data_IF_021241813688
#
_entry.id   IF_021241813688
#
_cell.length_a   1.000
_cell.length_b   1.000
_cell.length_c   1.000
_cell.angle_alpha   90.00
_cell.angle_beta   90.00
_cell.angle_gamma   90.00
#
_symmetry.space_group_name_H-M   'P 1'
#
loop_
_entity.id
_entity.type
_entity.pdbx_description
1 polymer ?
#
# COMPACT_ATOMS: atom_id res chain seq x y z
N UNK A 1 -8.78 -1.41 25.05
CA UNK A 1 -8.94 -2.56 23.56
C UNK A 1 -8.70 -1.69 21.99
N UNK A 2 -8.79 -2.32 20.83
CA UNK A 2 -8.50 -1.59 19.60
C UNK A 2 -9.28 -0.17 19.79
N UNK A 3 -10.05 -0.03 20.43
CA UNK A 3 -10.81 1.71 20.86
C UNK A 3 -10.48 2.33 21.44
N UNK A 4 -9.24 2.22 21.94
CA UNK A 4 -8.43 2.73 23.02
C UNK A 4 -6.95 3.00 22.42
N UNK A 5 -6.54 2.39 21.35
CA UNK A 5 -5.78 2.88 20.84
C UNK A 5 -5.10 4.13 19.59
N UNK A 6 -4.53 5.06 19.92
CA UNK A 6 -3.93 5.94 18.90
C UNK A 6 -3.42 5.93 17.63
N UNK A 7 -3.63 6.75 16.42
CA UNK A 7 -2.89 6.42 15.14
C UNK A 7 -2.27 6.46 14.91
N UNK A 8 -1.15 7.56 16.17
CA UNK A 8 0.29 7.50 16.24
C UNK A 8 1.17 6.09 16.43
N UNK A 9 0.68 5.93 17.72
CA UNK A 9 1.11 4.48 17.92
C UNK A 9 1.06 3.29 17.32
N UNK A 10 -0.15 2.72 16.32
CA UNK A 10 -1.13 2.22 15.88
C UNK A 10 0.08 2.10 14.26
N UNK A 11 -0.12 3.07 13.67
CA UNK A 11 0.52 3.23 12.64
C UNK A 11 2.59 3.21 12.87
N UNK A 12 2.88 3.57 13.72
CA UNK A 12 4.19 3.26 14.02
C UNK A 12 4.56 1.83 14.66
N UNK A 13 3.79 0.99 15.05
CA UNK A 13 4.13 -0.32 15.48
C UNK A 13 4.35 -1.27 14.26
N UNK A 14 3.20 -1.15 13.17
CA UNK A 14 3.45 -1.52 11.75
C UNK A 14 4.72 -1.02 11.21
N UNK A 15 4.77 -0.12 11.09
CA UNK A 15 6.22 0.45 10.08
C UNK A 15 7.25 -0.18 11.25
N UNK A 16 7.58 -0.36 12.33
CA UNK A 16 8.69 -1.09 12.85
C UNK A 16 9.04 -2.52 12.32
N UNK A 17 7.75 -2.83 12.22
CA UNK A 17 8.08 -4.15 11.93
C UNK A 17 8.31 -4.65 10.32
N UNK A 18 7.85 -3.47 9.24
CA UNK A 18 8.19 -3.68 8.13
C UNK A 18 7.01 -3.94 7.60
N UNK A 19 5.51 -3.93 8.31
CA UNK A 19 4.80 -4.68 7.59
C UNK A 19 3.56 -3.18 6.89
N UNK A 20 3.86 -2.34 7.51
CA UNK A 20 3.26 -1.07 7.50
C UNK A 20 1.66 -1.70 6.70
N UNK A 21 0.56 -2.52 7.69
CA UNK A 21 -0.05 -2.95 7.15
C UNK A 21 -1.40 -1.59 7.02
N UNK A 22 -1.32 -0.52 7.56
CA UNK A 22 -2.33 0.56 7.99
C UNK A 22 -2.66 1.76 6.22
N UNK A 23 -1.58 1.14 5.29
CA UNK A 23 -1.59 1.62 4.40
C UNK A 23 -2.20 1.11 2.86
N UNK A 24 -1.88 -0.21 3.30
CA UNK A 24 -1.96 -1.19 2.33
C UNK A 24 -3.10 -2.39 2.31
N UNK A 25 -3.57 -2.80 3.86
CA UNK A 25 -4.08 -3.82 4.12
C UNK A 25 -5.71 -3.49 3.88
N UNK A 26 -6.26 -4.45 2.63
CA UNK A 26 -7.36 -4.23 2.47
C UNK A 26 -7.84 -3.84 0.97
N UNK A 27 -7.05 -3.18 0.03
CA UNK A 27 -6.82 -2.08 -1.00
C UNK A 27 -7.03 -3.28 -1.93
N UNK A 28 -6.27 -4.32 -1.77
CA UNK A 28 -5.85 -5.53 -2.83
C UNK A 28 -7.72 -6.50 -2.84
N UNK A 29 -8.03 -7.10 -2.11
CA UNK A 29 -9.82 -7.07 -1.97
C UNK A 29 -10.70 -6.49 -2.72
N UNK A 30 -10.48 -5.20 -1.78
CA UNK A 30 -11.44 -4.06 -2.40
C UNK A 30 -11.29 -3.75 -3.86
N UNK A 31 -10.05 -3.59 -4.72
CA UNK A 31 -9.86 -3.78 -5.74
C UNK A 31 -10.44 -4.65 -6.79
N UNK A 32 -10.10 -5.90 -6.15
CA UNK A 32 -10.06 -7.57 -7.09
C UNK A 32 -11.95 -7.17 -7.01
N UNK A 33 -12.77 -7.03 -5.46
CA UNK A 33 -13.80 -6.91 -5.59
C UNK A 33 -14.84 -5.95 -6.51
N UNK A 34 -14.14 -5.05 -7.16
CA UNK A 34 -14.73 -3.76 -7.92
C UNK A 34 -14.60 -4.37 -9.07
N UNK A 35 -13.69 -4.72 -9.67
CA UNK A 35 -13.42 -5.40 -10.69
C UNK A 35 -14.15 -6.87 -10.95
N UNK A 36 -14.75 -7.82 -10.03
CA UNK A 36 -15.54 -8.59 -10.20
C UNK A 36 -16.53 -8.56 -10.08
N UNK A 37 -17.34 -7.56 -9.71
CA UNK A 37 -18.78 -6.92 -9.21
C UNK A 37 -19.10 -6.03 -10.40
N UNK A 38 -18.28 -5.07 -10.38
CA UNK A 38 -18.39 -3.74 -11.25
C UNK A 38 -17.49 -3.66 -12.42
N UNK A 39 -17.18 -4.14 -13.31
CA UNK A 39 -16.08 -4.14 -13.87
C UNK A 39 -16.15 -2.91 -14.80
N UNK A 40 -16.94 -2.55 -15.04
CA UNK A 40 -17.25 -0.94 -15.95
C UNK A 40 -16.98 0.12 -15.12
N UNK A 41 -16.94 0.38 -13.82
CA UNK A 41 -16.31 1.52 -12.52
C UNK A 41 -15.03 0.79 -12.48
N UNK A 42 -14.37 -0.73 -12.61
CA UNK A 42 -12.94 -0.60 -12.56
C UNK A 42 -12.88 -0.21 -13.62
N UNK A 43 -12.71 -0.05 -14.89
CA UNK A 43 -12.10 0.20 -15.85
C UNK A 43 -12.11 1.66 -16.18
N UNK A 44 -13.14 2.62 -15.81
CA UNK A 44 -13.30 4.06 -15.89
C UNK A 44 -12.75 4.58 -14.66
N UNK A 45 -12.21 3.88 -13.88
CA UNK A 45 -11.31 4.42 -12.36
C UNK A 45 -10.18 4.06 -12.88
N UNK A 46 -9.44 3.35 -13.39
CA UNK A 46 -8.31 3.23 -14.28
C UNK A 46 -8.09 4.18 -15.38
N UNK A 47 -9.15 4.61 -15.91
CA UNK A 47 -8.96 5.50 -16.65
C UNK A 47 -8.73 7.13 -16.13
N UNK A 48 -9.34 7.41 -14.94
CA UNK A 48 -9.34 7.89 -13.93
C UNK A 48 -7.88 8.61 -13.33
N UNK A 49 -7.35 7.26 -12.97
CA UNK A 49 -6.20 7.40 -12.73
C UNK A 49 -5.00 8.36 -13.34
N UNK A 50 -5.00 8.46 -14.58
CA UNK A 50 -4.44 8.87 -15.62
C UNK A 50 -4.80 10.44 -15.91
N UNK A 51 -6.29 11.13 -15.00
CA UNK A 51 -6.56 12.32 -15.51
C UNK A 51 -6.83 13.04 -14.21
N UNK A 52 -7.30 12.52 -12.91
CA UNK A 52 -7.21 12.76 -11.55
C UNK A 52 -5.74 12.69 -10.72
N UNK A 53 -5.64 13.74 -10.10
CA UNK A 53 -4.39 13.82 -9.50
C UNK A 53 -4.35 12.78 -7.70
N UNK A 54 -5.64 13.88 -7.26
CA UNK A 54 -5.98 13.00 -6.17
C UNK A 54 -6.48 11.83 -5.94
N UNK A 55 -6.57 10.90 -6.90
CA UNK A 55 -6.82 9.53 -7.25
C UNK A 55 -5.09 8.73 -7.41
N UNK A 56 -4.35 9.46 -8.20
CA UNK A 56 -3.10 8.89 -8.37
C UNK A 56 -2.38 9.57 -7.29
N UNK A 57 -2.50 10.46 -6.18
CA UNK A 57 -1.83 10.32 -4.95
C UNK A 57 -2.14 9.39 -3.90
N UNK A 58 -3.25 9.33 -4.22
CA UNK A 58 -3.80 8.29 -3.23
C UNK A 58 -2.92 6.48 -3.45
N UNK A 59 -2.96 6.49 -4.98
CA UNK A 59 -2.47 5.16 -5.41
C UNK A 59 -0.89 5.11 -5.56
N UNK A 60 -0.13 6.21 -5.39
CA UNK A 60 1.59 6.59 -5.33
C UNK A 60 1.47 6.39 -3.61
N UNK A 61 0.83 6.89 -2.83
CA UNK A 61 1.05 6.55 -1.94
C UNK A 61 0.75 5.15 -1.05
N UNK A 62 0.12 4.32 -1.42
CA UNK A 62 -0.39 2.99 -1.05
C UNK A 62 0.80 2.69 -2.00
N UNK A 63 1.12 2.51 -3.45
CA UNK A 63 2.44 2.42 -4.00
C UNK A 63 3.71 2.05 -3.22
N UNK A 64 4.01 3.65 -2.35
CA UNK A 64 5.64 3.99 -1.80
C UNK A 64 5.48 2.77 -0.14
N UNK A 65 4.23 2.91 0.62
CA UNK A 65 3.94 2.07 1.05
C UNK A 65 4.62 0.29 0.85
N UNK A 66 3.85 -0.06 0.15
CA UNK A 66 4.17 -1.56 -0.33
C UNK A 66 5.43 -1.67 -0.82
N UNK A 67 6.32 -0.47 -1.15
CA UNK A 67 7.68 -0.57 -1.51
C UNK A 67 8.74 -0.45 -0.44
N UNK A 68 7.97 0.02 0.76
CA UNK A 68 8.79 0.11 2.15
C UNK A 68 8.17 -1.46 2.76
N UNK A 69 7.26 -2.34 2.32
CA UNK A 69 6.92 -3.40 2.92
C UNK A 69 7.79 -4.77 2.94
N UNK A 70 8.14 -5.50 4.26
CA UNK A 70 9.29 -6.52 3.95
C UNK A 70 9.02 -7.93 4.08
N UNK A 71 8.25 -8.99 3.33
CA UNK A 71 7.68 -9.97 4.08
C UNK A 71 9.08 -10.83 4.59
N UNK A 72 10.62 -10.37 4.31
CA UNK A 72 11.56 -11.65 4.81
C UNK A 72 11.05 -11.03 6.56
N UNK A 73 11.47 -9.84 7.04
CA UNK A 73 11.26 -9.20 8.53
C UNK A 73 9.82 -9.25 8.74
N UNK A 74 8.76 -9.03 8.08
CA UNK A 74 7.39 -9.62 8.88
C UNK A 74 7.11 -10.77 9.23
N UNK A 75 8.47 -11.56 8.33
CA UNK A 75 8.05 -13.52 9.04
C UNK A 75 8.95 -13.16 10.15
N UNK A 76 9.83 -12.72 10.38
CA UNK A 76 10.97 -13.29 11.73
C UNK A 76 10.17 -12.20 12.52
N UNK A 77 9.65 -10.78 12.89
CA UNK A 77 8.50 -10.99 13.33
C UNK A 77 7.28 -11.20 14.28
N UNK A 78 6.49 -12.11 12.57
CA UNK A 78 5.64 -13.04 13.42
C UNK A 78 6.07 -14.22 13.69
N UNK A 79 7.50 -14.91 13.91
CA UNK A 79 7.58 -15.89 14.26
C UNK A 79 8.14 -15.73 15.92
N UNK A 80 8.15 -14.53 16.81
CA UNK A 80 8.23 -14.31 18.26
C UNK A 80 6.61 -14.66 18.74
N UNK A 81 5.68 -15.05 17.97
CA UNK A 81 3.84 -15.09 18.74
C UNK A 81 4.72 -16.70 18.98
N UNK A 82 4.10 -17.19 19.99
CA UNK A 82 4.32 -18.87 20.60
C UNK A 82 3.12 -19.18 20.14
N UNK A 83 1.76 -18.52 19.72
CA UNK A 83 0.80 -19.18 19.40
C UNK A 83 0.93 -19.40 17.96
N UNK A 84 1.25 -21.01 17.46
CA UNK A 84 1.38 -20.97 16.42
C UNK A 84 0.13 -20.94 15.56
N UNK A 85 -1.16 -21.17 16.13
CA UNK A 85 -2.97 -21.22 15.15
C UNK A 85 -2.80 -19.75 14.82
N UNK A 86 -2.50 -18.81 15.99
CA UNK A 86 -2.70 -17.03 15.48
C UNK A 86 -1.92 -16.75 14.61
N UNK A 87 -0.15 -17.39 14.96
CA UNK A 87 0.62 -16.89 14.27
C UNK A 87 0.39 -17.06 12.38
N UNK A 88 -0.43 -18.66 12.19
CA UNK A 88 -0.22 -19.19 10.68
C UNK A 88 -1.01 -18.70 10.18
N UNK A 89 -2.37 -18.02 11.11
CA UNK A 89 -3.87 -17.60 10.62
C UNK A 89 -3.45 -16.36 10.19
N UNK A 90 -2.91 -15.16 11.14
CA UNK A 90 -2.86 -13.91 10.68
C UNK A 90 -1.60 -13.78 9.45
N UNK A 91 -0.93 -14.46 9.90
CA UNK A 91 0.54 -13.92 8.71
C UNK A 91 -0.04 -14.49 7.46
N UNK A 92 -0.56 -15.73 7.17
CA UNK A 92 -1.35 -16.43 5.97
C UNK A 92 -2.18 -15.01 5.44
N UNK A 93 -3.05 -14.45 6.28
CA UNK A 93 -3.94 -13.50 5.69
C UNK A 93 -3.41 -12.38 5.65
N UNK A 94 -2.11 -11.66 5.83
CA UNK A 94 -1.92 -10.39 5.78
C UNK A 94 -0.71 -10.68 4.83
N UNK A 95 0.39 -12.28 4.28
CA UNK A 95 0.81 -12.38 3.03
C UNK A 95 -0.42 -12.29 2.17
N UNK A 96 -1.42 -13.38 2.36
CA UNK A 96 -2.08 -13.33 1.11
C UNK A 96 -2.40 -12.08 0.91
N UNK A 97 -3.48 -10.58 1.22
CA UNK A 97 -3.34 -9.71 0.97
C UNK A 97 -2.52 -8.51 0.75
N UNK A 98 -1.08 -8.68 0.71
CA UNK A 98 -0.20 -8.57 0.44
C UNK A 98 0.10 -8.71 -1.15
N UNK A 99 -0.02 -9.76 -1.28
CA UNK A 99 0.03 -10.45 -2.79
C UNK A 99 -1.05 -10.13 -3.41
N UNK A 100 -2.14 -9.92 -3.37
CA UNK A 100 -3.29 -9.83 -3.88
C UNK A 100 -3.12 -8.18 -3.87
N UNK A 101 -3.03 -7.35 -3.11
CA UNK A 101 -2.72 -5.69 -3.09
C UNK A 101 -1.91 -5.51 -4.34
N UNK A 102 -0.37 -6.00 -4.22
CA UNK A 102 0.60 -5.77 -5.23
C UNK A 102 -0.13 -5.89 -6.60
N UNK A 103 -0.79 -7.29 -6.84
CA UNK A 103 -1.11 -7.55 -8.07
C UNK A 103 -2.18 -7.09 -8.90
N UNK A 104 -3.68 -6.30 -7.78
CA UNK A 104 -4.27 -5.16 -8.16
C UNK A 104 -3.39 -3.83 -8.38
N UNK A 105 -2.68 -3.35 -7.75
CA UNK A 105 -1.93 -2.16 -7.59
C UNK A 105 -1.15 -2.10 -9.34
N UNK A 106 -0.71 -3.62 -10.13
CA UNK A 106 -0.02 -3.47 -11.25
C UNK A 106 -0.49 -3.14 -11.76
N UNK A 107 -2.13 -3.91 -12.25
CA UNK A 107 -3.18 -3.77 -12.78
C UNK A 107 -3.49 -2.29 -13.44
N UNK A 108 -3.67 -2.08 -12.10
CA UNK A 108 -4.20 -0.43 -11.76
C UNK A 108 -3.63 0.55 -12.51
N UNK A 109 -2.32 0.49 -12.25
CA UNK A 109 -0.85 1.16 -12.51
C UNK A 109 -0.57 0.97 -13.67
N UNK A 110 -0.43 -0.51 -14.31
CA UNK A 110 -0.30 -0.51 -15.51
C UNK A 110 1.68 -0.22 -15.83
N UNK A 111 1.88 -0.18 -14.88
CA UNK A 111 3.63 0.11 -14.85
C UNK A 111 4.30 -0.56 -14.10
N UNK A 112 5.88 -0.50 -14.30
CA UNK A 112 6.68 -1.30 -12.65
C UNK A 112 6.64 -0.49 -11.38
N UNK A 113 6.36 -0.79 -10.22
CA UNK A 113 6.82 0.14 -8.58
C UNK A 113 8.09 0.65 -9.25
N UNK A 114 9.52 0.11 -9.80
CA UNK A 114 10.41 0.33 -9.86
C UNK A 114 10.59 1.82 -10.93
N UNK A 115 9.51 1.75 -11.76
CA UNK A 115 9.83 3.07 -13.18
C UNK A 115 8.69 4.34 -12.68
N UNK A 116 7.31 3.78 -11.88
CA UNK A 116 6.25 4.68 -10.90
C UNK A 116 7.83 5.74 -10.20
N UNK A 117 8.39 5.06 -9.30
CA UNK A 117 9.13 5.48 -8.08
C UNK A 117 9.88 6.72 -8.70
N UNK A 118 11.06 6.11 -9.63
CA UNK A 118 11.60 7.27 -10.55
C UNK A 118 10.96 8.50 -10.78
N UNK A 119 10.12 8.25 -11.42
CA UNK A 119 9.22 9.71 -11.74
C UNK A 119 8.36 10.35 -10.42
N UNK A 120 7.63 9.50 -9.26
CA UNK A 120 7.21 10.55 -8.31
C UNK A 120 8.97 10.80 -7.49
N UNK A 121 10.08 10.51 -7.36
CA UNK A 121 11.12 10.79 -6.62
C UNK A 121 11.73 12.21 -6.87
N UNK A 122 11.32 12.54 -8.98
CA UNK A 122 12.11 13.37 -9.59
C UNK A 122 10.81 14.44 -9.22
N UNK A 123 9.30 13.88 -9.40
CA UNK A 123 8.54 15.14 -9.05
C UNK A 123 8.49 15.53 -7.65
N UNK A 124 8.64 15.10 -6.90
CA UNK A 124 8.86 15.06 -5.52
C UNK A 124 9.99 16.73 -5.12
N UNK A 125 11.36 16.67 -5.58
CA UNK A 125 12.67 16.67 -5.98
C UNK A 125 11.82 17.98 -6.82
N UNK A 126 11.37 18.18 -7.87
CA UNK A 126 11.14 19.28 -8.58
C UNK A 126 10.12 20.14 -7.93
N UNK A 127 8.90 19.72 -7.06
CA UNK A 127 8.44 20.34 -6.53
C UNK A 127 8.77 21.35 -4.91
N UNK A 128 9.86 20.21 -4.04
CA UNK A 128 10.53 20.68 -3.78
C UNK A 128 11.59 21.92 -3.73
N UNK A 129 12.18 22.34 -4.95
CA UNK A 129 13.02 23.27 -5.55
C UNK A 129 12.52 24.50 -6.09
N UNK A 130 10.98 23.99 -6.57
CA UNK A 130 10.24 25.08 -6.60
C UNK A 130 9.42 25.91 -5.69
N UNK A 131 9.16 24.90 -4.50
CA UNK A 131 9.52 25.97 -3.08
C UNK A 131 10.08 26.47 -2.75
N UNK A 132 11.12 26.27 -3.01
CA UNK A 132 12.45 26.05 -2.19
C UNK A 132 13.21 27.90 -2.69
N UNK A 133 12.62 28.12 -4.07
CA UNK A 133 12.84 28.99 -4.77
C UNK A 133 11.81 29.95 -4.45
N UNK A 134 10.80 29.98 -4.03
CA UNK A 134 9.60 30.71 -3.75
C UNK A 134 9.57 31.89 -2.65
N UNK A 135 10.35 31.31 -1.54
CA UNK A 135 11.13 31.68 -0.29
C UNK A 135 12.44 32.36 -0.35
#
# INVERSE_FOLDING_TARGET
SLSDLRAIPWVFSWTQTRMNISSWFGVGSTLQKMKDKEPHLFSEMKEMVETDQFLRYILTNIDTSLAATDEEIMQLYAGLVEDKTIRENITGQLMAELALTRKMMMEVLESPISERRKKSLLFNLIEGLCIASAA
#
